data_IF_788324710225
#
_entry.id   IF_788324710225
#
_cell.length_a   1.000
_cell.length_b   1.000
_cell.length_c   1.000
_cell.angle_alpha   90.00
_cell.angle_beta   90.00
_cell.angle_gamma   90.00
#
_symmetry.space_group_name_H-M   'P 1'
#
loop_
_entity.id
_entity.type
_entity.pdbx_description
1 polymer ?
#
# COMPACT_ATOMS: atom_id res chain seq x y z
N UNK A 1 -81.41 1.68 -17.00
CA UNK A 1 -80.60 1.54 -15.85
C UNK A 1 -78.86 1.08 -16.21
N UNK A 2 -78.14 2.58 -16.93
CA UNK A 2 -76.56 2.19 -17.31
C UNK A 2 -75.93 3.64 -16.78
N UNK A 3 -76.88 4.33 -15.68
CA UNK A 3 -75.65 5.28 -15.04
C UNK A 3 -74.95 4.51 -13.86
N UNK A 4 -75.33 3.58 -13.36
CA UNK A 4 -75.27 3.03 -12.24
C UNK A 4 -73.83 1.93 -12.94
N UNK A 5 -73.46 1.40 -13.59
CA UNK A 5 -72.69 0.98 -13.94
C UNK A 5 -71.24 1.57 -14.30
N UNK A 6 -71.34 2.50 -14.87
CA UNK A 6 -69.75 3.84 -14.88
C UNK A 6 -69.60 3.98 -13.48
N UNK A 7 -70.59 4.67 -12.89
CA UNK A 7 -70.24 4.83 -11.02
C UNK A 7 -69.37 3.71 -10.25
N UNK A 8 -70.26 2.69 -10.36
CA UNK A 8 -69.63 1.26 -9.69
C UNK A 8 -67.76 1.16 -10.44
N UNK A 9 -67.80 0.93 -11.79
CA UNK A 9 -66.53 0.97 -12.44
C UNK A 9 -65.49 2.44 -11.73
N UNK A 10 -65.77 3.71 -12.06
CA UNK A 10 -65.21 4.27 -11.30
C UNK A 10 -64.98 4.81 -9.70
N UNK A 11 -65.82 3.95 -8.98
CA UNK A 11 -65.74 3.92 -7.90
C UNK A 11 -64.38 2.87 -7.83
N UNK A 12 -64.44 1.61 -8.27
CA UNK A 12 -63.61 0.70 -8.49
C UNK A 12 -62.26 0.89 -8.64
N UNK A 13 -62.00 1.80 -9.69
CA UNK A 13 -61.20 2.35 -10.26
C UNK A 13 -59.97 3.26 -8.88
N UNK A 14 -61.15 3.84 -8.15
CA UNK A 14 -60.73 4.63 -7.61
C UNK A 14 -59.60 3.79 -5.80
N UNK A 15 -60.85 2.64 -5.68
CA UNK A 15 -60.48 1.85 -5.02
C UNK A 15 -58.88 1.73 -5.32
N UNK A 16 -58.62 0.52 -6.72
CA UNK A 16 -57.88 -0.10 -7.23
C UNK A 16 -56.44 1.41 -6.88
N UNK A 17 -56.44 2.42 -7.55
CA UNK A 17 -55.60 3.30 -7.26
C UNK A 17 -55.12 3.50 -5.89
N UNK A 18 -56.21 3.31 -5.06
CA UNK A 18 -55.90 3.87 -3.75
C UNK A 18 -55.22 2.58 -3.03
N UNK A 19 -55.66 1.07 -3.35
CA UNK A 19 -54.47 -0.14 -3.13
C UNK A 19 -53.28 -0.07 -3.91
N UNK A 20 -52.81 0.11 -5.15
CA UNK A 20 -52.06 0.46 -5.72
C UNK A 20 -51.01 1.64 -4.81
N UNK A 21 -51.72 2.88 -4.82
CA UNK A 21 -51.29 3.69 -3.58
C UNK A 21 -50.32 3.32 -2.53
N UNK A 22 -51.33 2.60 -1.47
CA UNK A 22 -50.95 1.90 -0.14
C UNK A 22 -49.84 1.01 -0.49
N UNK A 23 -49.96 -0.41 -1.19
CA UNK A 23 -49.01 -1.25 -1.71
C UNK A 23 -47.40 -0.39 -2.11
N UNK A 24 -47.66 0.48 -2.91
CA UNK A 24 -46.14 1.23 -3.66
C UNK A 24 -45.71 1.83 -1.97
N UNK A 25 -46.64 2.64 -1.03
CA UNK A 25 -45.84 3.19 -0.16
C UNK A 25 -45.73 2.05 1.23
N UNK A 26 -46.12 1.25 1.58
CA UNK A 26 -45.70 -0.30 1.87
C UNK A 26 -44.37 -0.42 1.48
N UNK A 27 -43.92 -0.77 0.02
CA UNK A 27 -42.43 -1.34 -0.25
C UNK A 27 -41.82 0.06 -0.01
N UNK A 28 -42.09 0.96 -0.30
CA UNK A 28 -41.38 2.27 0.15
C UNK A 28 -40.71 2.50 1.73
N UNK A 29 -41.56 2.27 2.39
CA UNK A 29 -41.45 1.91 3.89
C UNK A 29 -40.91 0.76 4.21
N UNK A 30 -40.85 -0.82 3.31
CA UNK A 30 -39.91 -1.54 3.42
C UNK A 30 -38.67 -1.36 3.12
N UNK A 31 -38.52 -1.06 1.96
CA UNK A 31 -36.99 -0.96 1.64
C UNK A 31 -36.66 0.71 2.85
N UNK A 32 -37.19 1.38 3.15
CA UNK A 32 -36.55 2.21 4.15
C UNK A 32 -36.07 1.97 5.41
N UNK A 33 -37.13 0.73 6.08
CA UNK A 33 -36.54 0.15 6.80
C UNK A 33 -35.60 -0.74 6.60
N UNK A 34 -34.96 -1.78 5.43
CA UNK A 34 -34.34 -2.45 4.99
C UNK A 34 -32.81 -1.47 5.03
N UNK A 35 -33.43 -0.82 4.76
CA UNK A 35 -31.90 0.40 4.41
C UNK A 35 -31.74 0.91 5.26
N UNK A 36 -32.30 1.32 6.35
CA UNK A 36 -31.82 1.85 7.80
C UNK A 36 -31.52 0.58 8.82
N UNK A 37 -31.63 -0.65 8.77
CA UNK A 37 -30.92 -2.11 9.02
C UNK A 37 -29.39 -2.14 8.72
N UNK A 38 -30.00 -1.98 6.88
CA UNK A 38 -28.36 -2.21 6.61
C UNK A 38 -27.59 -1.22 7.02
N UNK A 39 -27.99 0.45 7.21
CA UNK A 39 -26.39 0.99 8.08
C UNK A 39 -26.57 1.04 9.34
N UNK A 40 -27.60 0.18 9.88
CA UNK A 40 -27.08 -0.33 11.39
C UNK A 40 -26.37 -1.55 11.34
N UNK A 41 -26.67 -2.02 10.36
CA UNK A 41 -25.99 -3.30 10.19
C UNK A 41 -24.26 -3.24 10.17
N UNK A 42 -23.92 -2.67 8.63
CA UNK A 42 -22.92 -1.54 8.66
C UNK A 42 -22.43 -0.99 9.42
N UNK A 43 -23.29 -0.31 10.33
CA UNK A 43 -22.41 0.21 11.48
C UNK A 43 -22.11 -0.11 12.81
N UNK A 44 -22.86 -1.34 12.79
CA UNK A 44 -22.54 -2.38 14.06
C UNK A 44 -21.25 -3.53 13.07
N UNK A 45 -21.60 -3.91 12.10
CA UNK A 45 -20.16 -4.53 11.79
C UNK A 45 -18.56 -3.51 11.87
N UNK A 46 -18.67 -2.55 11.42
CA UNK A 46 -17.88 -1.44 11.91
C UNK A 46 -17.61 -1.18 13.58
N UNK A 47 -17.91 -1.41 14.22
CA UNK A 47 -17.96 -1.18 15.71
C UNK A 47 -17.29 -2.53 16.05
N UNK A 48 -16.87 -3.18 15.81
CA UNK A 48 -15.54 -4.28 15.83
C UNK A 48 -14.51 -3.31 16.17
N UNK A 49 -14.08 -3.35 17.69
CA UNK A 49 -12.65 -3.06 18.26
C UNK A 49 -12.41 -2.30 17.60
N UNK A 50 -11.81 -1.38 17.27
CA UNK A 50 -10.82 -0.14 16.83
C UNK A 50 -10.16 -0.51 18.50
N UNK A 51 -8.95 -1.17 17.99
CA UNK A 51 -7.93 -1.17 18.63
C UNK A 51 -7.30 0.12 18.98
N UNK A 52 -7.25 0.27 20.32
CA UNK A 52 -6.61 1.16 20.98
C UNK A 52 -4.95 0.88 20.26
N UNK A 53 -4.66 0.82 18.76
CA UNK A 53 -3.46 1.17 18.66
C UNK A 53 -2.76 2.25 19.45
N UNK A 54 -2.02 2.17 20.58
CA UNK A 54 -0.85 3.41 20.54
C UNK A 54 -0.90 4.34 20.46
N UNK A 55 -2.24 5.13 20.89
CA UNK A 55 -2.46 6.33 20.42
C UNK A 55 -1.54 6.85 21.52
N UNK A 56 -0.27 7.16 21.37
CA UNK A 56 0.85 7.76 22.26
C UNK A 56 0.42 9.25 21.74
N UNK A 57 -0.04 10.61 22.44
CA UNK A 57 -0.39 11.29 21.56
C UNK A 57 0.73 12.33 20.85
N UNK A 58 0.65 12.17 19.31
CA UNK A 58 1.42 12.52 18.63
C UNK A 58 1.68 14.25 18.90
N UNK A 59 2.01 14.46 20.58
CA UNK A 59 2.88 15.58 20.63
C UNK A 59 3.07 16.28 19.21
N UNK A 60 2.85 17.26 18.21
CA UNK A 60 3.70 17.89 17.41
C UNK A 60 5.00 18.05 17.90
N UNK A 61 5.67 17.97 17.84
CA UNK A 61 6.84 18.34 17.53
C UNK A 61 8.25 17.07 16.69
N UNK A 62 8.89 17.73 15.27
CA UNK A 62 9.87 17.13 14.89
C UNK A 62 10.16 15.75 14.11
N UNK A 63 9.08 15.55 12.65
CA UNK A 63 9.74 14.09 12.02
C UNK A 63 10.08 14.88 10.88
N UNK A 64 10.37 16.55 10.13
CA UNK A 64 10.60 16.95 9.35
C UNK A 64 12.09 16.92 9.10
N UNK A 65 12.39 16.57 7.63
CA UNK A 65 13.89 16.97 7.64
C UNK A 65 13.92 18.27 7.50
N UNK A 66 15.03 18.38 8.59
CA UNK A 66 15.42 19.83 8.67
C UNK A 66 16.79 19.29 7.27
N UNK A 67 16.38 19.52 6.37
CA UNK A 67 17.34 19.75 5.28
C UNK A 67 17.81 21.17 5.12
N UNK A 68 18.88 21.38 5.64
CA UNK A 68 19.69 22.96 5.95
C UNK A 68 19.43 23.28 4.06
N UNK A 69 18.64 24.41 3.70
CA UNK A 69 18.57 24.84 2.14
C UNK A 69 19.64 25.47 1.75
N UNK A 70 20.67 25.38 2.25
CA UNK A 70 21.98 25.81 1.44
C UNK A 70 23.26 23.99 1.02
N UNK A 71 22.39 23.15 1.70
CA UNK A 71 22.88 21.86 1.49
C UNK A 71 23.19 21.66 -0.43
N UNK A 72 24.39 21.12 -1.16
CA UNK A 72 23.83 20.57 -2.04
C UNK A 72 23.23 19.46 -2.92
N UNK A 73 22.82 19.30 -3.69
CA UNK A 73 22.52 17.83 -4.23
C UNK A 73 23.08 16.64 -3.87
N UNK A 74 22.96 15.68 -3.61
CA UNK A 74 23.57 14.06 -3.52
C UNK A 74 24.11 14.10 -5.06
N UNK A 75 24.73 13.30 -4.93
CA UNK A 75 25.21 12.58 -6.50
C UNK A 75 23.98 11.73 -6.37
N UNK A 76 23.63 11.82 -7.83
CA UNK A 76 22.56 10.39 -8.74
C UNK A 76 22.95 8.80 -8.46
N UNK A 77 24.21 8.84 -8.42
CA UNK A 77 25.21 7.89 -8.30
C UNK A 77 26.32 7.72 -7.39
N UNK A 78 25.98 7.49 -6.09
CA UNK A 78 26.61 7.91 -5.09
C UNK A 78 28.05 6.87 -5.32
N UNK A 79 29.19 7.82 -5.09
CA UNK A 79 30.86 7.49 -5.08
C UNK A 79 31.67 5.93 -4.12
N UNK A 80 30.53 6.09 -3.14
CA UNK A 80 30.84 4.58 -1.70
C UNK A 80 30.05 3.30 -2.19
N UNK A 81 29.19 3.09 -3.31
CA UNK A 81 28.80 2.06 -3.81
C UNK A 81 29.85 1.06 -3.65
N UNK A 82 29.45 0.11 -3.15
CA UNK A 82 30.32 -1.46 -2.87
C UNK A 82 30.22 -2.37 -3.86
N UNK A 83 29.56 -2.12 -4.66
CA UNK A 83 28.80 -3.66 -5.83
C UNK A 83 27.85 -4.46 -5.10
N UNK A 84 28.62 -5.75 -5.38
CA UNK A 84 27.95 -6.97 -4.89
C UNK A 84 28.41 -6.99 -3.29
N UNK A 85 27.52 -7.26 -2.49
CA UNK A 85 27.43 -7.21 -1.06
C UNK A 85 26.97 -9.03 -0.64
N UNK A 86 27.18 -9.04 0.97
CA UNK A 86 27.13 -10.54 1.52
C UNK A 86 25.89 -10.35 2.01
N UNK A 87 24.67 -10.81 1.90
CA UNK A 87 23.51 -10.45 2.56
C UNK A 87 23.83 -11.30 3.40
N UNK A 88 23.42 -10.67 5.07
CA UNK A 88 23.44 -11.19 6.17
C UNK A 88 22.14 -11.74 6.75
N UNK A 89 21.48 -12.83 6.27
CA UNK A 89 20.58 -13.27 6.87
C UNK A 89 20.15 -13.80 8.37
N UNK A 90 21.04 -14.02 9.11
CA UNK A 90 21.34 -14.06 10.60
C UNK A 90 21.57 -12.55 11.57
N UNK A 91 20.69 -11.93 11.80
CA UNK A 91 20.67 -10.92 12.72
C UNK A 91 19.23 -11.27 13.60
N UNK A 92 19.36 -10.34 14.83
CA UNK A 92 18.55 -10.24 15.67
C UNK A 92 17.84 -8.89 15.96
N UNK A 93 16.71 -8.29 16.39
CA UNK A 93 16.26 -7.00 15.90
C UNK A 93 17.17 -6.05 17.25
N UNK A 94 17.65 -6.86 18.75
CA UNK A 94 18.69 -6.08 19.44
C UNK A 94 20.07 -5.73 18.36
N UNK A 95 20.49 -6.79 17.53
CA UNK A 95 21.85 -6.65 17.01
C UNK A 95 21.27 -5.01 16.07
N UNK A 96 20.30 -5.24 15.16
CA UNK A 96 20.02 -4.59 14.41
C UNK A 96 19.61 -3.11 15.10
N UNK A 97 19.26 -2.85 15.73
CA UNK A 97 19.03 -1.54 16.72
C UNK A 97 20.40 -1.10 17.09
N UNK A 98 21.12 -1.72 17.61
CA UNK A 98 22.41 -1.08 18.53
C UNK A 98 23.37 -0.79 17.02
N UNK A 99 23.02 -1.50 15.61
CA UNK A 99 24.28 -1.35 14.48
C UNK A 99 23.73 -0.22 13.50
N UNK A 100 22.35 -0.04 13.62
CA UNK A 100 21.72 1.22 12.45
C UNK A 100 21.43 2.55 13.38
N UNK A 101 22.52 2.87 14.72
CA UNK A 101 22.46 4.15 15.31
C UNK A 101 22.10 5.45 14.22
N UNK A 102 22.08 5.39 13.33
CA UNK A 102 21.53 6.69 12.22
C UNK A 102 20.02 6.71 11.78
N UNK A 103 19.21 5.60 12.20
CA UNK A 103 17.86 5.49 11.93
C UNK A 103 17.89 6.06 13.01
N UNK A 104 16.88 6.71 12.14
CA UNK A 104 15.44 7.61 13.48
C UNK A 104 14.53 7.32 13.55
N UNK A 105 13.44 7.05 14.24
CA UNK A 105 12.51 6.57 15.13
C UNK A 105 11.64 6.44 13.68
N UNK A 106 10.69 5.42 13.57
CA UNK A 106 9.45 5.03 12.57
C UNK A 106 10.68 4.51 11.09
N UNK A 107 12.09 4.52 11.41
CA UNK A 107 12.90 3.68 10.10
C UNK A 107 13.23 4.77 9.30
N UNK A 108 13.19 6.05 9.67
CA UNK A 108 13.46 7.25 8.93
C UNK A 108 14.97 7.15 8.74
N UNK A 109 15.72 7.67 7.71
CA UNK A 109 17.00 7.95 7.15
C UNK A 109 16.83 9.22 6.31
N UNK A 110 17.96 9.92 6.31
CA UNK A 110 18.59 10.83 5.47
C UNK A 110 20.01 11.51 4.98
N UNK A 111 20.84 11.43 4.69
CA UNK A 111 22.44 12.17 4.25
C UNK A 111 22.21 13.63 5.41
N UNK A 112 23.41 13.26 6.23
CA UNK A 112 23.28 14.96 6.70
C UNK A 112 24.17 15.96 6.06
N UNK A 113 25.12 15.39 5.30
CA UNK A 113 25.71 16.33 4.57
C UNK A 113 25.65 16.29 2.85
N UNK A 114 24.13 16.48 2.51
CA UNK A 114 23.76 16.43 1.44
C UNK A 114 22.46 16.21 1.33
N UNK A 115 21.97 17.17 0.33
CA UNK A 115 20.28 17.11 0.23
C UNK A 115 20.02 15.95 -1.00
N UNK A 116 19.34 14.72 0.03
CA UNK A 116 18.53 13.57 -0.91
C UNK A 116 17.98 14.43 -2.01
N UNK A 117 17.95 13.89 -3.43
CA UNK A 117 17.37 13.49 -5.00
C UNK A 117 16.05 12.94 -4.87
N UNK A 118 15.64 11.92 -4.19
CA UNK A 118 14.52 10.96 -3.84
C UNK A 118 14.38 10.83 -2.18
N UNK A 119 12.80 10.89 -2.51
CA UNK A 119 12.40 10.71 -0.77
C UNK A 119 11.51 9.66 -1.65
N UNK A 120 11.79 8.23 -0.13
CA UNK A 120 11.22 6.88 -1.41
C UNK A 120 10.69 6.02 0.80
N UNK A 121 9.51 6.43 0.29
CA UNK A 121 8.54 4.86 0.98
C UNK A 121 9.02 3.33 0.39
N UNK A 122 9.22 2.76 1.37
CA UNK A 122 9.52 1.27 1.02
C UNK A 122 8.23 0.85 2.35
N UNK A 123 6.97 0.30 1.30
CA UNK A 123 6.62 -0.58 1.11
C UNK A 123 6.27 -2.02 1.13
N UNK A 124 5.96 -2.59 2.49
CA UNK A 124 6.94 -4.17 2.93
C UNK A 124 5.18 -4.77 3.02
N UNK A 125 4.67 -5.60 2.70
CA UNK A 125 3.36 -5.93 3.26
C UNK A 125 3.97 -7.54 3.65
N UNK A 126 3.17 -7.61 4.70
CA UNK A 126 3.72 -8.62 6.15
C UNK A 126 2.60 -9.36 6.99
N UNK A 127 2.61 -10.30 7.23
CA UNK A 127 1.94 -11.13 7.99
C UNK A 127 3.16 -12.49 8.63
N UNK A 128 3.24 -12.75 10.18
CA UNK A 128 3.58 -13.87 10.59
C UNK A 128 4.98 -14.34 10.26
N UNK A 129 5.61 -13.21 9.63
CA UNK A 129 7.34 -13.69 9.20
C UNK A 129 8.47 -12.72 10.36
N UNK A 130 8.13 -12.65 11.64
CA UNK A 130 8.99 -12.48 12.26
C UNK A 130 10.68 -13.17 12.62
N UNK A 131 10.76 -14.10 11.51
CA UNK A 131 12.58 -14.40 11.56
C UNK A 131 13.08 -13.00 10.57
N UNK A 132 12.16 -13.15 9.55
CA UNK A 132 12.81 -12.02 8.31
C UNK A 132 12.90 -10.27 8.51
N UNK A 133 12.09 -9.79 9.63
CA UNK A 133 11.88 -8.74 10.37
C UNK A 133 13.82 -8.57 10.15
N UNK A 134 14.32 -9.17 11.21
CA UNK A 134 15.64 -8.03 11.46
C UNK A 134 16.79 -8.37 10.14
N UNK A 135 16.18 -9.58 9.91
CA UNK A 135 17.53 -9.41 8.44
C UNK A 135 17.24 -8.48 7.54
N UNK A 136 16.32 -8.57 7.22
CA UNK A 136 15.39 -7.08 6.22
C UNK A 136 15.63 -5.96 6.57
N UNK A 137 15.34 -5.53 8.03
CA UNK A 137 16.03 -4.11 8.48
C UNK A 137 16.82 -3.89 8.04
N UNK A 138 17.57 -4.49 9.24
CA UNK A 138 19.69 -4.49 8.92
C UNK A 138 19.82 -4.35 7.72
N UNK A 139 19.58 -5.40 6.76
CA UNK A 139 20.14 -5.31 5.25
C UNK A 139 19.87 -3.94 4.63
N UNK A 140 18.60 -3.19 4.88
CA UNK A 140 18.04 -2.95 3.79
C UNK A 140 18.32 -1.16 4.20
N UNK A 141 18.44 -1.30 5.26
CA UNK A 141 19.21 0.18 5.98
C UNK A 141 20.24 0.80 5.43
N UNK A 142 21.41 -0.50 5.95
CA UNK A 142 22.35 -0.45 5.53
C UNK A 142 22.52 -0.45 4.14
N UNK A 143 21.92 -0.86 3.37
CA UNK A 143 21.88 -0.95 1.69
C UNK A 143 21.36 0.47 1.09
N UNK A 144 20.51 1.15 1.73
CA UNK A 144 19.99 2.22 0.82
C UNK A 144 20.48 3.51 1.76
N UNK A 145 21.16 3.64 2.64
CA UNK A 145 21.90 4.52 3.25
C UNK A 145 23.15 4.67 2.38
N UNK A 146 23.96 4.06 2.03
CA UNK A 146 24.85 3.73 0.57
C UNK A 146 24.22 4.59 -0.29
N UNK A 147 23.07 4.56 -1.30
CA UNK A 147 21.96 5.12 -2.09
C UNK A 147 21.66 6.93 -1.58
N UNK A 148 22.22 7.40 -0.34
CA UNK A 148 22.15 8.63 -0.02
C UNK A 148 20.57 9.33 -0.54
N UNK A 149 19.67 7.82 0.06
CA UNK A 149 18.25 8.42 0.28
C UNK A 149 17.70 9.36 1.05
N UNK A 150 16.72 10.00 0.97
CA UNK A 150 15.73 10.06 1.84
C UNK A 150 14.02 9.05 2.17
N UNK A 151 14.50 8.15 3.07
CA UNK A 151 13.88 7.01 3.09
C UNK A 151 13.24 6.79 4.84
N UNK A 152 11.72 6.12 4.23
CA UNK A 152 11.86 5.35 5.71
C UNK A 152 10.71 3.51 4.67
N UNK A 153 10.76 3.27 5.94
CA UNK A 153 10.42 1.46 5.57
C UNK A 153 9.43 1.59 6.49
N UNK A 154 8.71 0.74 6.05
CA UNK A 154 6.96 0.54 6.31
C UNK A 154 6.58 -0.60 6.22
N UNK A 155 6.29 -1.40 7.26
CA UNK A 155 5.91 -2.66 7.59
C UNK A 155 4.45 -2.76 8.08
N UNK A 156 3.36 -2.69 6.89
CA UNK A 156 2.41 -3.26 6.60
C UNK A 156 1.55 -4.54 6.94
N UNK A 157 0.97 -4.55 8.37
CA UNK A 157 1.01 -5.63 9.28
C UNK A 157 -0.90 -5.81 8.35
N UNK A 158 -1.12 -7.36 7.69
CA UNK A 158 -2.53 -7.77 8.34
C UNK A 158 -2.68 -8.73 9.36
N UNK A 159 -3.14 -7.92 10.20
CA UNK A 159 -4.19 -9.01 10.92
C UNK A 159 -5.32 -9.75 10.65
N UNK A 160 -5.68 -10.62 11.93
CA UNK A 160 -6.47 -11.74 11.54
C UNK A 160 -6.07 -12.89 10.62
N UNK A 161 -6.87 -13.42 10.35
CA UNK A 161 -6.68 -15.07 10.03
C UNK A 161 -7.22 -15.10 8.45
N UNK A 162 -7.70 -14.47 7.66
CA UNK A 162 -8.16 -14.25 6.34
C UNK A 162 -7.13 -14.64 5.41
N UNK A 163 -6.99 -15.14 4.00
CA UNK A 163 -6.18 -15.20 3.38
C UNK A 163 -5.45 -13.80 3.17
N UNK A 164 -4.31 -14.26 2.95
CA UNK A 164 -3.12 -13.05 2.88
C UNK A 164 -3.81 -11.88 1.29
N UNK A 165 -3.99 -10.80 1.57
CA UNK A 165 -4.29 -9.72 0.24
C UNK A 165 -3.06 -8.94 0.24
N UNK A 166 -2.04 -9.15 -0.23
CA UNK A 166 -0.57 -8.71 -0.61
C UNK A 166 -0.72 -6.95 -1.61
N UNK A 167 -1.68 -7.18 -2.44
CA UNK A 167 -1.98 -5.87 -3.09
C UNK A 167 -3.12 -4.97 -2.16
N UNK A 168 -3.86 -4.97 -1.44
CA UNK A 168 -4.63 -4.40 -0.22
C UNK A 168 -3.68 -4.06 0.72
N UNK A 169 -2.79 -4.12 1.67
CA UNK A 169 -1.88 -4.29 2.01
C UNK A 169 -0.99 -3.31 1.87
N UNK A 170 -0.64 -3.39 0.80
CA UNK A 170 0.37 -2.62 -0.55
C UNK A 170 0.00 -1.37 -0.30
N UNK A 171 -1.74 -1.30 -1.14
CA UNK A 171 -2.25 -0.23 -0.57
C UNK A 171 -2.43 0.97 0.34
N UNK A 172 -2.81 -0.05 1.44
CA UNK A 172 -2.63 0.54 2.69
C UNK A 172 -1.37 1.18 3.19
N UNK A 173 -0.50 0.76 2.77
CA UNK A 173 1.04 1.05 3.19
C UNK A 173 1.28 2.28 2.22
N UNK A 174 0.93 2.65 0.81
CA UNK A 174 0.82 3.85 0.52
C UNK A 174 0.35 4.92 1.09
N UNK A 175 -1.48 4.48 1.03
CA UNK A 175 -1.91 5.72 1.85
C UNK A 175 -1.58 5.95 3.66
N UNK A 176 -0.87 5.35 4.16
CA UNK A 176 0.00 5.83 5.55
C UNK A 176 0.76 6.35 5.47
N UNK A 177 1.41 5.68 4.39
CA UNK A 177 2.61 6.77 3.97
C UNK A 177 3.09 7.72 3.68
N UNK A 178 1.82 8.23 2.96
CA UNK A 178 1.37 9.41 2.36
C UNK A 178 1.01 10.58 4.01
N UNK A 179 0.36 10.28 4.35
CA UNK A 179 0.36 11.11 6.01
C UNK A 179 1.37 11.50 6.68
N UNK A 180 2.76 10.96 6.39
CA UNK A 180 3.77 10.78 7.13
C UNK A 180 4.92 11.98 6.21
N UNK A 181 4.75 11.72 5.31
CA UNK A 181 5.60 12.59 4.37
C UNK A 181 5.12 12.74 3.01
N UNK A 182 5.61 13.98 2.22
CA UNK A 182 5.51 13.86 0.43
C UNK A 182 6.45 12.92 0.15
N UNK A 183 6.49 12.29 -0.66
CA UNK A 183 6.89 10.40 -0.86
C UNK A 183 7.02 11.09 -2.49
N UNK A 184 8.25 10.55 -3.09
CA UNK A 184 8.53 11.12 -4.60
C UNK A 184 8.07 9.74 -5.30
N UNK A 185 8.39 8.88 -4.34
CA UNK A 185 9.15 7.39 -5.14
C UNK A 185 8.60 6.23 -3.99
N UNK A 186 7.68 5.34 -4.29
CA UNK A 186 7.11 4.16 -3.52
C UNK A 186 7.99 2.80 -3.96
N UNK A 187 8.46 2.19 -3.29
CA UNK A 187 9.02 0.99 -3.41
C UNK A 187 8.76 0.02 -2.62
N UNK A 188 7.18 -0.82 -3.42
CA UNK A 188 6.56 -2.21 -2.91
C UNK A 188 7.80 -3.49 -2.83
N UNK A 189 7.75 -3.94 -1.92
CA UNK A 189 8.77 -4.86 -1.81
C UNK A 189 8.66 -6.22 -0.65
N UNK A 190 8.56 -7.21 -1.05
CA UNK A 190 8.37 -8.59 -0.61
C UNK A 190 9.53 -8.67 0.63
N UNK A 191 9.05 -9.00 1.86
CA UNK A 191 10.26 -8.57 3.28
C UNK A 191 11.34 -9.68 2.81
N UNK A 192 11.11 -11.16 1.83
CA UNK A 192 12.33 -12.14 2.03
C UNK A 192 12.92 -12.05 0.95
N UNK A 193 13.16 -10.97 -0.08
CA UNK A 193 13.55 -10.52 -1.28
C UNK A 193 15.24 -9.28 -1.00
N UNK A 194 16.39 -10.12 -0.46
CA UNK A 194 17.27 -9.09 -0.21
C UNK A 194 17.91 -8.63 -1.43
N UNK A 195 18.40 -7.48 -1.50
CA UNK A 195 19.29 -7.12 -2.32
C UNK A 195 20.62 -7.30 -2.09
N UNK A 196 21.17 -7.98 -3.52
CA UNK A 196 22.70 -8.64 -3.62
C UNK A 196 23.63 -7.21 -3.71
N UNK A 197 23.50 -6.10 -4.71
CA UNK A 197 24.06 -5.40 -5.40
C UNK A 197 23.67 -4.49 -5.22
N UNK A 198 24.50 -3.22 -4.31
CA UNK A 198 24.08 -1.77 -4.10
C UNK A 198 23.86 -0.85 -5.32
N UNK A 199 24.51 -1.19 -6.32
CA UNK A 199 24.12 -0.65 -7.78
C UNK A 199 22.64 -0.95 -8.29
N UNK A 200 22.26 -1.71 -7.66
CA UNK A 200 20.42 -1.65 -8.39
C UNK A 200 20.30 -0.60 -7.37
N UNK A 201 19.72 0.74 -8.11
CA UNK A 201 19.41 1.99 -6.75
C UNK A 201 18.06 1.98 -6.98
N UNK A 202 17.51 2.28 -5.68
CA UNK A 202 16.17 2.38 -4.83
C UNK A 202 15.61 3.95 -4.93
N UNK A 203 15.36 4.57 -6.38
CA UNK A 203 15.12 5.39 -6.78
C UNK A 203 13.58 5.08 -8.10
N UNK A 204 13.06 6.33 -8.36
CA UNK A 204 12.08 5.94 -9.15
C UNK A 204 12.53 6.70 -10.81
N UNK A 205 12.14 6.11 -11.82
CA UNK A 205 12.27 6.44 -13.01
C UNK A 205 10.79 7.37 -14.00
N UNK A 206 10.52 7.34 -15.03
CA UNK A 206 10.03 7.55 -15.74
C UNK A 206 8.70 6.75 -16.33
N UNK A 207 9.74 5.92 -16.02
CA UNK A 207 8.87 4.45 -16.31
C UNK A 207 9.08 3.72 -14.92
N UNK A 208 7.97 2.60 -14.64
CA UNK A 208 8.05 2.05 -13.48
C UNK A 208 8.98 1.24 -13.54
N UNK A 209 10.08 0.81 -11.95
CA UNK A 209 10.95 0.15 -12.27
C UNK A 209 10.72 -1.01 -11.59
N UNK A 210 11.24 -2.73 -12.14
CA UNK A 210 11.52 -3.57 -11.42
C UNK A 210 12.53 -3.78 -11.33
N UNK A 211 13.17 -4.01 -9.82
CA UNK A 211 13.86 -4.24 -9.36
C UNK A 211 14.65 -5.67 -9.30
N UNK A 212 13.43 -6.56 -8.78
CA UNK A 212 14.04 -7.88 -8.81
C UNK A 212 14.16 -8.84 -10.34
N UNK A 213 14.61 -8.82 -10.71
CA UNK A 213 14.99 -9.12 -12.00
C UNK A 213 15.97 -10.44 -12.19
N UNK A 214 16.63 -11.30 -11.38
CA UNK A 214 17.81 -11.71 -11.42
C UNK A 214 17.47 -12.44 -9.73
N UNK A 215 16.39 -13.16 -9.32
CA UNK A 215 16.02 -13.81 -7.62
C UNK A 215 16.79 -15.08 -7.81
N UNK A 216 17.58 -15.16 -6.72
CA UNK A 216 18.13 -16.69 -6.32
C UNK A 216 17.60 -17.76 -6.74
N UNK A 217 16.51 -17.33 -5.92
CA UNK A 217 15.55 -18.42 -5.96
C UNK A 217 14.66 -19.01 -7.30
N UNK A 218 14.96 -18.26 -8.34
CA UNK A 218 14.86 -18.31 -9.71
C UNK A 218 16.36 -18.69 -10.91
N UNK A 219 17.24 -18.57 -9.83
CA UNK A 219 18.75 -19.35 -10.74
C UNK A 219 19.17 -18.34 -11.29
N UNK A 220 19.08 -16.53 -10.61
CA UNK A 220 19.47 -15.40 -11.32
C UNK A 220 18.71 -15.20 -12.67
N UNK A 221 17.48 -16.17 -12.87
CA UNK A 221 16.69 -15.65 -14.21
C UNK A 221 15.43 -15.02 -14.01
N UNK A 222 15.27 -14.18 -14.88
CA UNK A 222 13.55 -14.03 -15.07
C UNK A 222 12.82 -14.91 -15.25
N UNK A 223 11.44 -15.55 -14.26
CA UNK A 223 10.62 -16.41 -14.60
C UNK A 223 9.75 -16.77 -15.75
N UNK A 224 9.76 -15.27 -16.28
CA UNK A 224 8.76 -14.99 -17.30
C UNK A 224 8.73 -13.32 -17.80
N UNK A 225 8.48 -13.39 -18.91
CA UNK A 225 9.19 -11.86 -19.37
C UNK A 225 8.07 -10.78 -18.65
N UNK A 226 7.04 -11.02 -18.47
CA UNK A 226 6.20 -10.45 -17.51
C UNK A 226 5.72 -10.21 -16.21
N UNK A 227 6.97 -10.89 -15.67
CA UNK A 227 7.12 -11.09 -14.07
C UNK A 227 7.82 -9.69 -13.51
N UNK A 228 6.33 -9.20 -12.75
CA UNK A 228 6.74 -7.49 -12.00
C UNK A 228 6.64 -8.14 -10.14
N UNK A 229 7.05 -9.01 -10.00
CA UNK A 229 7.14 -9.38 -8.31
C UNK A 229 8.52 -9.01 -7.71
N UNK A 230 8.24 -9.74 -6.71
CA UNK A 230 9.09 -9.16 -5.57
C UNK A 230 9.41 -7.55 -5.22
N UNK A 231 10.47 -7.01 -5.82
CA UNK A 231 10.71 -5.80 -5.47
C UNK A 231 10.43 -4.44 -7.05
N UNK A 232 9.10 -3.40 -6.50
CA UNK A 232 8.94 -2.52 -8.01
C UNK A 232 8.96 -1.38 -7.15
N UNK A 233 9.50 -0.47 -8.66
CA UNK A 233 9.38 1.03 -7.81
C UNK A 233 8.28 1.75 -9.00
N UNK A 234 7.25 2.40 -8.25
CA UNK A 234 6.82 3.55 -8.96
C UNK A 234 6.40 5.11 -7.96
N UNK A 235 6.11 5.64 -9.52
CA UNK A 235 6.09 7.50 -8.51
C UNK A 235 4.90 7.26 -7.94
N UNK A 236 4.78 8.50 -6.92
CA UNK A 236 3.53 8.94 -6.46
C UNK A 236 2.03 8.68 -7.04
N UNK A 237 2.92 9.43 -8.70
CA UNK A 237 1.84 9.63 -9.60
C UNK A 237 1.64 8.44 -10.67
N UNK A 238 2.55 7.59 -10.99
CA UNK A 238 2.75 6.07 -11.45
C UNK A 238 1.41 5.32 -10.95
N UNK A 239 1.78 5.38 -9.61
CA UNK A 239 0.80 4.68 -8.53
C UNK A 239 -0.44 4.81 -8.42
N UNK A 240 -0.57 6.53 -8.71
CA UNK A 240 -2.49 7.26 -8.52
C UNK A 240 -2.93 6.53 -9.95
N UNK A 241 -1.53 6.57 -11.12
CA UNK A 241 -2.32 6.55 -12.33
C UNK A 241 -3.09 4.90 -12.62
N UNK A 242 -2.01 3.98 -12.11
CA UNK A 242 -2.76 2.63 -12.21
C UNK A 242 -4.00 2.19 -11.01
N UNK A 243 -4.42 3.03 -10.43
CA UNK A 243 -5.29 3.23 -9.16
C UNK A 243 -4.89 1.80 -7.87
N UNK A 244 -3.16 2.06 -8.19
CA UNK A 244 -2.90 0.92 -7.40
C UNK A 244 -2.94 -0.60 -7.29
N UNK A 245 -2.83 -1.01 -6.17
CA UNK A 245 -3.07 -2.94 -7.01
C UNK A 245 -4.28 -2.98 -6.78
N UNK A 246 -5.35 -4.27 -6.78
CA UNK A 246 -5.91 -5.01 -6.74
C UNK A 246 -6.43 -5.49 -5.33
N UNK A 247 -7.44 -5.03 -4.89
CA UNK A 247 -7.96 -5.46 -3.59
C UNK A 247 -8.99 -6.74 -3.35
N UNK A 248 -9.17 -7.35 -4.69
CA UNK A 248 -9.98 -8.43 -4.69
C UNK A 248 -8.86 -9.52 -4.56
N UNK A 249 -7.88 -9.73 -4.40
CA UNK A 249 -6.70 -10.58 -4.95
C UNK A 249 -6.45 -11.57 -3.52
N UNK A 250 -7.13 -12.84 -3.38
CA UNK A 250 -6.75 -12.94 -1.67
C UNK A 250 -5.92 -14.56 -2.08
N UNK A 251 -4.84 -14.71 -1.25
CA UNK A 251 -4.21 -15.68 -1.31
C UNK A 251 -3.18 -15.29 -2.35
N UNK A 252 -2.40 -16.20 -2.10
CA UNK A 252 -0.88 -16.26 -3.13
C UNK A 252 -1.01 -16.07 -4.47
N UNK A 253 -0.45 -15.46 -5.24
CA UNK A 253 0.16 -15.09 -6.69
C UNK A 253 -1.22 -14.08 -7.25
N UNK A 254 -0.60 -14.11 -8.35
CA UNK A 254 -1.44 -13.16 -9.06
C UNK A 254 -1.70 -11.44 -9.07
N UNK A 255 -1.55 -11.30 -7.89
CA UNK A 255 -1.14 -9.60 -7.34
C UNK A 255 -0.38 -8.32 -8.17
N UNK A 256 0.73 -9.60 -8.55
CA UNK A 256 2.39 -9.28 -9.46
C UNK A 256 1.75 -9.06 -10.86
N UNK A 257 1.33 -9.88 -11.54
CA UNK A 257 0.74 -9.83 -12.94
C UNK A 257 -0.53 -9.17 -12.78
N UNK A 258 -1.21 -8.93 -12.01
CA UNK A 258 -2.32 -7.90 -12.61
C UNK A 258 -2.24 -6.49 -11.79
N UNK A 259 -0.83 -6.17 -11.33
CA UNK A 259 -0.45 -4.37 -11.11
C UNK A 259 0.33 -4.67 -12.61
N UNK A 260 1.10 -5.44 -12.98
CA UNK A 260 1.76 -5.19 -14.59
C UNK A 260 0.96 -4.77 -15.69
N UNK A 261 -0.35 -5.76 -15.35
CA UNK A 261 -1.48 -5.48 -16.76
C UNK A 261 -1.89 -4.00 -16.32
N UNK A 262 -2.33 -3.57 -15.24
CA UNK A 262 -2.61 -1.92 -14.99
C UNK A 262 -1.40 -1.21 -15.38
N UNK A 263 -0.47 -1.65 -15.37
CA UNK A 263 0.76 -0.54 -15.98
C UNK A 263 0.64 -0.50 -17.34
N UNK A 264 0.50 -1.90 -17.90
CA UNK A 264 0.74 -1.87 -19.35
C UNK A 264 -0.53 -1.02 -20.10
N UNK A 265 -1.71 -1.08 -19.40
CA UNK A 265 -3.11 -0.27 -19.99
C UNK A 265 -3.10 1.08 -20.21
N UNK A 266 -2.28 1.56 -18.90
CA UNK A 266 -2.10 2.63 -18.79
C UNK A 266 -0.92 3.33 -19.79
N UNK A 267 -0.52 2.54 -20.68
CA UNK A 267 0.62 2.95 -21.40
C UNK A 267 1.92 3.40 -20.95
N UNK A 268 2.30 2.28 -20.04
CA UNK A 268 3.55 2.55 -19.67
C UNK A 268 4.28 1.14 -19.12
N UNK A 269 5.94 1.07 -19.27
CA UNK A 269 6.83 0.22 -19.50
C UNK A 269 7.17 -0.05 -18.32
N UNK A 270 8.68 -1.55 -18.46
CA UNK A 270 8.85 -1.64 -17.16
C UNK A 270 10.65 -1.87 -17.54
#
# INVERSE_FOLDING_TARGET
MQETSIYQSYKNLKIWSFKIALAVCFLVLLVASFMTNLEKVIHKNNAHKRLEILSVPVTNTESKCECNQQQPSCPLHPQDLKGRLTVMDKVTLTEAETKLERVKKGGFWWPSDCKAIWRVAIIVPYRNRSSQIAPFVFHMHRYLQRQALNYSIYIAEQEGNDPFNKGRVMNVGFVEAQKEGPWDCFAFHDIDMLPEDDRNLYYCASQPRHLAVAASQFHYKLPYYQFFGGAILLTTDQFKTVNGFSNSLWGWGGSDDEMWNRIKVSGMEK
#
